data_IF_967752719937
#
_entry.id   IF_967752719937
#
_cell.length_a   1.000
_cell.length_b   1.000
_cell.length_c   1.000
_cell.angle_alpha   90.00
_cell.angle_beta   90.00
_cell.angle_gamma   90.00
#
_symmetry.space_group_name_H-M   'P 1'
#
loop_
_entity.id
_entity.type
_entity.pdbx_description
1 polymer ?
#
# COMPACT_ATOMS: atom_id res chain seq x y z
N UNK A 1 -15.78 7.96 -18.76
CA UNK A 1 -15.30 8.48 -17.56
C UNK A 1 -13.69 7.98 -17.18
N UNK A 2 -12.62 8.81 -17.40
CA UNK A 2 -11.10 8.24 -17.54
C UNK A 2 -11.26 8.16 -15.82
N UNK A 3 -10.86 7.00 -15.20
CA UNK A 3 -10.38 6.76 -14.07
C UNK A 3 -8.80 7.18 -13.57
N UNK A 4 -8.74 8.34 -12.82
CA UNK A 4 -7.23 9.08 -13.10
C UNK A 4 -6.85 8.01 -11.81
N UNK A 5 -6.09 7.21 -12.23
CA UNK A 5 -5.14 6.48 -11.36
C UNK A 5 -3.89 7.21 -10.39
N UNK A 6 -4.41 7.96 -9.64
CA UNK A 6 -3.68 9.08 -8.47
C UNK A 6 -2.83 8.69 -8.10
N UNK A 7 -1.77 8.73 -8.67
CA UNK A 7 -0.18 8.70 -8.07
C UNK A 7 0.04 8.76 -6.73
N UNK A 8 -1.34 9.22 -6.06
CA UNK A 8 -0.63 9.32 -4.71
C UNK A 8 0.28 9.22 -3.56
N UNK A 9 1.15 9.82 -3.10
CA UNK A 9 1.68 9.04 -2.62
C UNK A 9 1.65 9.98 -0.59
N UNK A 10 1.35 8.93 0.08
CA UNK A 10 0.94 9.55 1.73
C UNK A 10 1.86 9.54 2.27
N UNK A 11 1.84 10.65 2.91
CA UNK A 11 3.23 10.61 4.40
C UNK A 11 3.12 9.69 4.92
N UNK A 12 3.50 8.92 5.74
CA UNK A 12 3.52 8.25 6.89
C UNK A 12 2.77 8.40 8.09
N UNK A 13 2.27 9.81 8.01
CA UNK A 13 1.52 10.59 8.85
C UNK A 13 0.39 10.07 8.68
N UNK A 14 -0.13 9.92 7.03
CA UNK A 14 -1.30 10.05 6.94
C UNK A 14 -1.50 8.15 6.99
N UNK A 15 -0.45 7.65 6.72
CA UNK A 15 -0.61 6.48 6.17
C UNK A 15 -1.26 5.98 7.78
N UNK A 16 -0.33 6.50 9.10
CA UNK A 16 -0.97 6.10 10.21
C UNK A 16 -2.52 6.49 10.66
N UNK A 17 -2.54 8.21 10.36
CA UNK A 17 -4.21 8.41 10.33
C UNK A 17 -5.55 7.98 9.38
N UNK A 18 -5.13 6.72 8.58
CA UNK A 18 -5.99 5.96 7.82
C UNK A 18 -5.97 4.54 8.75
N UNK A 19 -5.17 4.42 9.52
CA UNK A 19 -5.31 3.22 10.47
C UNK A 19 -7.21 3.09 10.99
N UNK A 20 -7.51 2.28 10.76
CA UNK A 20 -8.98 1.93 11.20
C UNK A 20 -8.62 1.44 12.28
N UNK A 21 -10.01 1.62 13.50
CA UNK A 21 -9.99 1.24 14.83
C UNK A 21 -9.87 -0.52 15.06
N UNK A 22 -9.63 -0.88 14.05
CA UNK A 22 -8.95 -2.67 14.10
C UNK A 22 -7.82 -2.33 14.09
N UNK A 23 -7.18 -1.57 13.93
CA UNK A 23 -5.47 -1.47 13.69
C UNK A 23 -5.26 -2.08 11.89
N UNK A 24 -6.46 -2.10 11.67
CA UNK A 24 -5.51 -1.83 10.16
C UNK A 24 -5.94 -0.89 9.03
N UNK A 25 -5.82 -1.36 7.63
CA UNK A 25 -6.14 -0.58 6.45
C UNK A 25 -7.24 -0.81 5.26
N UNK A 26 -7.71 -0.15 5.09
CA UNK A 26 -8.90 -0.51 3.61
C UNK A 26 -8.21 -1.18 2.66
N UNK A 27 -8.64 -1.95 1.56
CA UNK A 27 -8.30 -2.25 0.36
C UNK A 27 -8.45 -0.99 -0.58
N UNK A 28 -9.23 -0.20 -0.41
CA UNK A 28 -9.90 0.94 -1.51
C UNK A 28 -8.69 2.14 -0.94
N UNK A 29 -8.29 2.22 0.83
CA UNK A 29 -7.52 3.35 0.92
C UNK A 29 -5.96 2.50 0.30
N UNK A 30 -5.76 1.33 0.69
CA UNK A 30 -4.74 0.73 -0.09
C UNK A 30 -4.09 1.15 -1.51
N UNK A 31 -5.22 0.55 -2.48
CA UNK A 31 -4.87 0.92 -3.96
C UNK A 31 -5.02 2.09 -3.99
N UNK A 32 -5.67 3.17 -2.97
CA UNK A 32 -5.67 4.62 -3.62
C UNK A 32 -3.64 5.09 -3.87
N UNK A 33 -3.19 4.27 -2.52
CA UNK A 33 -1.61 4.63 -2.52
C UNK A 33 -0.53 3.48 -3.77
N UNK A 34 -1.66 2.60 -4.41
CA UNK A 34 -1.00 1.88 -5.20
C UNK A 34 -0.40 0.64 -4.39
N UNK A 35 -0.61 0.15 -3.07
CA UNK A 35 -0.64 -0.79 -2.04
C UNK A 35 -1.38 -2.24 -2.85
N UNK A 36 -0.70 -3.03 -3.72
CA UNK A 36 -1.94 -4.47 -3.78
C UNK A 36 -2.20 -4.51 -2.32
N UNK A 37 -3.76 -5.43 -2.15
CA UNK A 37 -4.46 -5.96 -1.59
C UNK A 37 -4.22 -7.71 -1.43
N UNK A 38 -3.52 -8.46 -0.81
CA UNK A 38 -3.36 -8.40 1.03
C UNK A 38 -1.92 -7.25 0.95
N UNK A 39 -1.89 -6.06 1.71
CA UNK A 39 -1.03 -5.20 2.07
C UNK A 39 0.35 -5.97 2.52
N UNK A 40 1.51 -6.00 1.45
CA UNK A 40 2.83 -7.00 1.49
C UNK A 40 3.86 -6.38 2.56
N UNK A 41 4.35 -7.48 3.12
CA UNK A 41 5.12 -7.14 4.17
C UNK A 41 6.28 -6.28 4.03
N UNK A 42 6.16 -4.80 4.73
CA UNK A 42 7.11 -3.76 4.28
C UNK A 42 6.56 -2.64 3.81
N UNK A 43 5.29 -2.92 3.43
CA UNK A 43 4.41 -1.76 2.52
C UNK A 43 4.61 -0.25 2.77
N UNK A 44 4.69 -0.29 4.25
CA UNK A 44 5.04 1.06 4.88
C UNK A 44 6.09 1.92 4.91
N UNK A 45 7.22 1.23 4.97
CA UNK A 45 8.32 1.71 4.57
C UNK A 45 8.34 2.01 3.36
N UNK A 46 7.98 1.17 2.18
CA UNK A 46 8.14 1.56 0.61
C UNK A 46 7.15 2.87 0.40
N UNK A 47 6.05 2.97 0.66
CA UNK A 47 5.19 4.40 0.94
C UNK A 47 6.18 5.63 1.65
N UNK A 48 6.87 5.49 2.56
CA UNK A 48 7.47 6.45 3.16
C UNK A 48 8.79 6.64 2.41
N UNK A 49 9.47 5.77 1.97
CA UNK A 49 10.80 5.79 1.12
C UNK A 49 10.36 6.54 -0.23
N UNK A 50 8.96 5.92 -1.03
CA UNK A 50 8.95 6.94 -1.78
C UNK A 50 8.02 8.27 -1.65
N UNK A 51 7.52 8.44 -0.52
CA UNK A 51 7.34 9.77 0.06
C UNK A 51 8.78 11.07 0.27
N UNK A 52 9.48 10.09 0.74
CA UNK A 52 11.29 10.69 0.65
C UNK A 52 11.66 10.92 -0.47
N UNK A 53 11.23 10.97 -2.00
CA UNK A 53 11.46 10.53 -3.11
C UNK A 53 12.59 9.88 -3.57
N UNK A 54 12.74 8.72 -2.54
CA UNK A 54 13.61 7.46 -3.44
C UNK A 54 12.47 6.75 -4.11
N UNK A 55 13.95 6.76 -5.10
CA UNK A 55 13.12 5.89 -6.21
C UNK A 55 13.01 4.30 -5.69
N UNK A 56 12.28 3.75 -4.93
CA UNK A 56 12.15 2.18 -4.63
C UNK A 56 11.36 1.63 -6.01
N UNK A 57 11.61 0.47 -5.68
CA UNK A 57 11.37 -0.59 -6.64
C UNK A 57 10.06 -1.03 -6.30
N UNK A 58 9.09 -1.05 -7.28
CA UNK A 58 7.47 -1.43 -7.42
C UNK A 58 7.42 -2.27 -5.90
N UNK A 59 6.65 -2.38 -5.03
CA UNK A 59 6.54 -3.70 -4.10
C UNK A 59 5.35 -4.70 -4.93
N UNK A 60 6.43 -5.79 -4.03
CA UNK A 60 6.30 -7.32 -4.95
C UNK A 60 4.92 -7.78 -5.16
N UNK A 61 3.70 -7.48 -5.58
CA UNK A 61 2.19 -8.26 -5.99
C UNK A 61 3.06 -9.80 -5.12
N UNK A 62 2.54 -9.41 -3.66
CA UNK A 62 2.81 -10.96 -2.94
C UNK A 62 1.89 -11.84 -3.99
N UNK A 63 2.23 -12.93 -4.95
CA UNK A 63 1.75 -14.05 -5.48
C UNK A 63 0.50 -14.57 -4.79
N UNK A 64 -0.57 -15.00 -4.75
CA UNK A 64 -1.24 -15.39 -3.78
C UNK A 64 -0.84 -16.51 -3.12
N UNK A 65 -0.33 -16.57 -1.68
CA UNK A 65 0.17 -17.58 -0.91
C UNK A 65 -0.41 -19.04 -1.95
N UNK A 66 0.05 -19.58 -2.30
CA UNK A 66 0.47 -21.11 -2.81
C UNK A 66 0.52 -21.96 -2.11
N UNK A 67 0.17 -21.86 -0.67
CA UNK A 67 0.22 -22.51 0.65
C UNK A 67 -1.01 -22.69 1.19
N UNK A 68 -1.74 -21.40 1.12
CA UNK A 68 -3.17 -21.68 1.85
C UNK A 68 -3.69 -22.67 0.84
N UNK A 69 -2.98 -23.78 0.09
CA UNK A 69 -3.85 -25.03 -0.61
C UNK A 69 -2.75 -26.11 -0.03
N UNK A 70 -2.68 -26.75 1.13
CA UNK A 70 -2.62 -27.58 1.95
C UNK A 70 -3.41 -28.52 3.21
#
# INVERSE_FOLDING_TARGET
MGILMTYYVPSPDEVAAAQTPAGGWTKKQLAEWGVPWPPPAGWRKHLEAKWRGEDVDPLPRQEPDRDALF
#
